data_IF_324579627158
#
_entry.id   IF_324579627158
#
_cell.length_a   1.000
_cell.length_b   1.000
_cell.length_c   1.000
_cell.angle_alpha   90.00
_cell.angle_beta   90.00
_cell.angle_gamma   90.00
#
_symmetry.space_group_name_H-M   'P 1'
#
loop_
_entity.id
_entity.type
_entity.pdbx_description
1 polymer ?
#
# COMPACT_ATOMS: atom_id res chain seq x y z
N UNK A 1 -17.38 -20.79 24.29
CA UNK A 1 -17.71 -21.41 23.35
C UNK A 1 -18.71 -20.96 22.46
N UNK A 2 -19.74 -20.11 22.95
CA UNK A 2 -20.98 -19.39 21.88
C UNK A 2 -19.73 -17.98 21.22
N UNK A 3 -18.46 -17.22 21.51
CA UNK A 3 -18.36 -16.69 20.57
C UNK A 3 -17.40 -17.13 19.74
N UNK A 4 -16.78 -18.51 20.23
CA UNK A 4 -15.86 -19.61 18.72
C UNK A 4 -17.02 -19.84 18.16
N UNK A 5 -18.12 -20.80 18.65
CA UNK A 5 -19.11 -20.78 17.36
C UNK A 5 -19.87 -19.65 16.45
N UNK A 6 -19.72 -18.49 16.66
CA UNK A 6 -20.64 -17.24 15.97
C UNK A 6 -19.06 -16.88 15.09
N UNK A 7 -17.87 -16.87 15.41
CA UNK A 7 -16.87 -16.76 14.94
C UNK A 7 -16.69 -17.84 13.71
N UNK A 8 -16.86 -18.72 13.80
CA UNK A 8 -16.95 -20.11 13.07
C UNK A 8 -17.82 -20.17 11.82
N UNK A 9 -19.03 -19.76 12.25
CA UNK A 9 -20.59 -19.61 11.32
C UNK A 9 -20.27 -18.74 10.72
N UNK A 10 -19.62 -17.39 11.49
CA UNK A 10 -19.31 -16.18 10.08
C UNK A 10 -18.30 -16.76 8.92
N UNK A 11 -17.35 -17.29 9.68
CA UNK A 11 -16.16 -17.63 8.50
C UNK A 11 -16.83 -18.97 7.43
N UNK A 12 -17.93 -19.62 7.90
CA UNK A 12 -18.64 -20.75 7.04
C UNK A 12 -19.00 -19.68 6.48
N UNK A 13 -19.90 -18.60 6.75
CA UNK A 13 -20.39 -18.50 5.66
C UNK A 13 -20.13 -17.45 4.12
N UNK A 14 -18.93 -16.65 5.23
CA UNK A 14 -18.00 -15.84 4.60
C UNK A 14 -17.18 -17.25 3.04
N UNK A 15 -16.68 -18.08 3.49
CA UNK A 15 -16.27 -18.66 2.42
C UNK A 15 -17.46 -19.52 1.64
N UNK A 16 -18.19 -19.89 1.72
CA UNK A 16 -19.65 -20.04 0.78
C UNK A 16 -20.18 -18.95 0.23
N UNK A 17 -20.13 -17.64 0.59
CA UNK A 17 -20.64 -16.39 -0.33
C UNK A 17 -18.93 -15.94 -1.12
N UNK A 18 -17.70 -16.55 -0.56
CA UNK A 18 -16.52 -15.63 -1.65
C UNK A 18 -15.41 -16.49 -1.85
N UNK A 19 -15.82 -18.13 -2.26
CA UNK A 19 -15.45 -18.87 -2.62
C UNK A 19 -14.03 -19.04 -3.33
N UNK A 20 -13.81 -18.01 -4.15
CA UNK A 20 -12.99 -17.92 -5.45
C UNK A 20 -11.77 -17.28 -4.30
N UNK A 21 -12.23 -16.49 -3.72
CA UNK A 21 -11.00 -15.16 -2.53
C UNK A 21 -10.39 -16.43 -1.48
N UNK A 22 -11.45 -16.85 -1.19
CA UNK A 22 -10.89 -18.21 -0.11
C UNK A 22 -10.22 -18.99 -0.81
N UNK A 23 -10.02 -19.65 -2.12
CA UNK A 23 -9.53 -20.53 -2.47
C UNK A 23 -7.96 -19.98 -2.70
N UNK A 24 -8.41 -18.62 -3.77
CA UNK A 24 -7.13 -17.82 -3.63
C UNK A 24 -6.19 -17.42 -2.72
N UNK A 25 -6.86 -16.81 -1.35
CA UNK A 25 -6.26 -16.86 -0.02
C UNK A 25 -5.38 -18.17 0.35
N UNK A 26 -5.77 -18.97 0.33
CA UNK A 26 -5.47 -20.07 0.71
C UNK A 26 -4.08 -20.74 -0.43
N UNK A 27 -4.00 -20.50 -1.33
CA UNK A 27 -2.84 -20.82 -2.47
C UNK A 27 -1.78 -20.07 -2.21
N UNK A 28 -2.21 -18.64 -1.87
CA UNK A 28 -1.15 -17.57 -1.68
C UNK A 28 -0.66 -17.89 -0.32
N UNK A 29 -1.68 -18.03 0.93
CA UNK A 29 -1.06 -19.00 1.70
C UNK A 29 0.11 -19.67 2.38
N UNK A 30 -0.38 -20.58 1.27
CA UNK A 30 0.70 -22.08 1.12
C UNK A 30 1.63 -21.54 0.51
N UNK A 31 1.73 -21.36 -0.63
CA UNK A 31 3.16 -20.23 -1.50
C UNK A 31 4.01 -19.47 -0.54
N UNK A 32 3.68 -18.75 0.46
CA UNK A 32 4.12 -17.76 1.23
C UNK A 32 4.70 -18.92 2.54
N UNK A 33 4.11 -19.72 3.20
CA UNK A 33 4.49 -20.94 4.10
C UNK A 33 5.51 -21.52 3.51
N UNK A 34 5.38 -22.31 1.79
CA UNK A 34 6.90 -23.22 1.15
C UNK A 34 7.67 -21.92 1.41
N UNK A 35 7.93 -20.95 0.88
CA UNK A 35 8.58 -19.53 1.23
C UNK A 35 9.04 -19.45 2.04
N UNK A 36 8.80 -19.76 3.17
CA UNK A 36 9.05 -20.03 5.11
C UNK A 36 9.97 -20.32 5.14
N UNK A 37 9.54 -21.45 5.10
CA UNK A 37 10.18 -23.24 5.12
C UNK A 37 11.76 -22.74 4.23
N UNK A 38 11.86 -22.96 2.66
CA UNK A 38 12.86 -22.46 1.92
C UNK A 38 14.14 -21.22 2.52
N UNK A 39 13.18 -20.16 2.92
CA UNK A 39 14.46 -19.13 3.34
C UNK A 39 14.71 -19.66 4.92
N UNK A 40 14.07 -20.33 5.70
CA UNK A 40 14.93 -20.87 7.29
C UNK A 40 15.43 -21.62 6.57
N UNK A 41 15.48 -22.64 5.79
CA UNK A 41 16.62 -23.78 5.43
C UNK A 41 18.18 -23.29 4.81
N UNK A 42 17.50 -22.08 3.80
CA UNK A 42 19.02 -21.80 3.28
C UNK A 42 19.64 -20.76 4.43
N UNK A 43 19.05 -20.22 5.53
CA UNK A 43 19.34 -19.36 6.51
C UNK A 43 19.35 -17.90 6.04
N UNK A 44 18.29 -17.98 5.52
CA UNK A 44 18.06 -16.15 4.78
C UNK A 44 16.91 -15.64 5.67
N UNK A 45 17.14 -15.07 6.94
CA UNK A 45 16.44 -14.71 7.72
C UNK A 45 15.52 -12.91 7.62
N UNK A 46 16.46 -12.60 6.50
CA UNK A 46 15.53 -11.05 6.51
C UNK A 46 14.23 -12.15 5.07
N UNK A 47 14.45 -12.99 4.54
CA UNK A 47 13.61 -13.38 3.64
C UNK A 47 12.01 -14.47 4.49
N UNK A 48 12.81 -14.70 5.33
CA UNK A 48 12.19 -15.25 6.50
C UNK A 48 11.27 -14.42 6.61
N UNK A 49 11.32 -13.32 7.62
CA UNK A 49 10.67 -11.95 8.52
C UNK A 49 9.77 -11.48 7.13
N UNK A 50 10.38 -11.62 6.09
CA UNK A 50 9.41 -10.54 4.51
C UNK A 50 7.86 -11.73 4.77
N UNK A 51 8.23 -12.97 4.90
CA UNK A 51 7.07 -13.87 4.49
C UNK A 51 6.19 -14.14 6.16
N UNK A 52 7.08 -13.74 7.46
CA UNK A 52 6.22 -13.44 8.11
C UNK A 52 5.07 -12.67 8.61
N UNK A 53 6.13 -11.50 8.03
CA UNK A 53 5.35 -10.20 8.10
C UNK A 53 4.40 -10.30 7.15
N UNK A 54 4.31 -11.16 5.78
CA UNK A 54 2.98 -11.25 4.55
C UNK A 54 2.25 -12.30 5.45
N UNK A 55 2.38 -12.98 6.20
CA UNK A 55 0.97 -13.74 7.11
C UNK A 55 0.85 -13.15 7.39
N UNK A 56 1.23 -11.76 8.73
CA UNK A 56 0.23 -11.47 9.67
C UNK A 56 -0.54 -10.27 8.75
N UNK A 57 -0.11 -9.71 7.48
CA UNK A 57 -0.68 -8.85 6.47
C UNK A 57 -1.98 -9.45 6.01
N UNK A 58 -1.87 -10.86 5.48
CA UNK A 58 -3.06 -11.69 5.12
C UNK A 58 -3.98 -11.96 6.43
N UNK A 59 -4.03 -11.82 7.38
CA UNK A 59 -5.16 -11.65 8.28
C UNK A 59 -5.58 -10.31 8.24
N UNK A 60 -5.31 -9.28 7.77
CA UNK A 60 -5.73 -7.53 8.10
C UNK A 60 -7.05 -7.47 7.60
N UNK A 61 -7.30 -8.08 6.18
CA UNK A 61 -8.65 -7.74 5.63
C UNK A 61 -9.80 -8.15 7.04
N UNK A 62 -9.17 -9.62 7.48
CA UNK A 62 -10.45 -10.13 8.27
C UNK A 62 -10.68 -9.39 9.69
N UNK A 63 -9.65 -9.14 10.04
CA UNK A 63 -9.19 -8.18 11.39
C UNK A 63 -10.29 -6.57 11.45
N UNK A 64 -10.11 -6.31 9.83
CA UNK A 64 -10.41 -5.00 9.66
C UNK A 64 -12.03 -5.13 9.95
N UNK A 65 -12.43 -6.31 9.33
CA UNK A 65 -13.70 -6.90 9.27
C UNK A 65 -14.38 -6.80 10.55
N UNK A 66 -13.94 -7.58 11.65
CA UNK A 66 -14.58 -7.70 12.37
C UNK A 66 -13.91 -6.33 13.28
N UNK A 67 -13.49 -5.79 13.11
CA UNK A 67 -13.34 -4.56 14.28
C UNK A 67 -13.90 -3.00 14.09
N UNK A 68 -14.41 -2.96 12.90
CA UNK A 68 -15.31 -1.95 12.12
C UNK A 68 -16.42 -2.61 11.73
N UNK A 69 -16.99 -3.78 12.04
CA UNK A 69 -18.60 -4.11 12.18
C UNK A 69 -18.76 -3.97 10.19
N UNK A 70 -18.02 -4.20 9.21
CA UNK A 70 -18.23 -4.37 8.16
C UNK A 70 -17.60 -5.41 6.98
N UNK A 71 -18.18 -5.26 6.37
CA UNK A 71 -18.23 -6.48 5.02
C UNK A 71 -16.93 -5.63 3.82
N UNK A 72 -15.86 -6.42 3.60
CA UNK A 72 -14.92 -6.08 2.41
C UNK A 72 -15.62 -7.24 1.28
N UNK A 73 -15.66 -6.67 0.02
CA UNK A 73 -16.17 -7.09 -0.98
C UNK A 73 -15.30 -8.44 -1.64
N UNK A 74 -15.64 -9.61 -1.72
CA UNK A 74 -14.37 -10.58 -2.09
C UNK A 74 -13.45 -10.11 -3.05
N UNK A 75 -14.12 -9.11 -4.36
CA UNK A 75 -12.94 -9.29 -5.52
C UNK A 75 -12.05 -7.98 -4.46
N UNK A 76 -12.37 -6.87 -3.78
CA UNK A 76 -11.33 -6.15 -2.89
C UNK A 76 -10.59 -7.31 -2.32
N UNK A 77 -11.09 -7.91 -1.03
CA UNK A 77 -10.04 -8.67 -0.41
C UNK A 77 -9.54 -9.68 -1.12
N UNK A 78 -9.31 -10.07 -2.77
CA UNK A 78 -8.62 -10.48 -3.44
C UNK A 78 -7.17 -9.62 -4.06
N UNK A 79 -7.78 -8.21 -4.61
CA UNK A 79 -7.06 -7.60 -4.44
C UNK A 79 -5.79 -7.04 -4.22
N UNK A 80 -6.15 -7.20 -2.34
CA UNK A 80 -5.41 -6.77 -1.37
C UNK A 80 -4.85 -8.20 -0.86
N UNK A 81 -5.05 -9.27 -0.91
CA UNK A 81 -4.13 -10.40 -1.06
C UNK A 81 -3.03 -10.50 -2.13
N UNK A 82 -3.75 -10.23 -3.16
CA UNK A 82 -3.17 -9.88 -4.73
C UNK A 82 -1.41 -9.19 -4.45
N UNK A 83 -1.66 -7.81 -4.04
CA UNK A 83 -0.72 -7.23 -3.56
C UNK A 83 -0.04 -7.47 -2.70
N UNK A 84 -0.23 -7.09 -1.43
CA UNK A 84 0.35 -7.87 -0.84
C UNK A 84 1.37 -8.87 -0.67
N UNK A 85 0.91 -10.16 -1.97
CA UNK A 85 2.14 -10.96 -2.72
C UNK A 85 3.18 -10.22 -3.51
N UNK A 86 2.31 -9.37 -4.31
CA UNK A 86 3.23 -8.73 -5.24
C UNK A 86 3.96 -7.70 -4.56
N UNK A 87 4.04 -7.22 -3.37
CA UNK A 87 4.79 -6.21 -2.98
C UNK A 87 5.97 -7.47 -2.15
N UNK A 88 5.42 -7.81 -1.21
CA UNK A 88 6.44 -8.67 -0.07
C UNK A 88 6.81 -10.11 -0.45
N UNK A 89 6.24 -10.70 -1.09
CA UNK A 89 7.09 -11.71 -2.06
C UNK A 89 7.78 -11.81 -3.34
N UNK A 90 6.84 -11.26 -4.43
CA UNK A 90 7.92 -10.89 -5.76
C UNK A 90 8.39 -9.62 -5.68
N UNK A 91 7.97 -9.08 -4.65
CA UNK A 91 9.05 -7.66 -5.11
C UNK A 91 10.26 -7.66 -3.95
N UNK A 92 10.48 -7.94 -2.67
CA UNK A 92 10.84 -8.17 -1.64
C UNK A 92 12.33 -9.27 -1.77
N UNK A 93 11.12 -10.94 -1.38
CA UNK A 93 11.47 -11.97 -1.53
C UNK A 93 12.55 -12.70 -2.94
N UNK A 94 11.73 -11.98 -4.28
CA UNK A 94 12.09 -11.84 -4.82
C UNK A 94 13.15 -11.29 -5.95
N UNK A 95 13.26 -10.19 -5.79
CA UNK A 95 13.97 -9.03 -5.95
C UNK A 95 13.28 -8.46 -6.91
N UNK A 96 11.49 -8.28 -7.58
CA UNK A 96 11.07 -7.31 -8.66
C UNK A 96 11.61 -6.00 -8.64
N UNK A 97 11.63 -5.51 -7.38
CA UNK A 97 11.55 -4.07 -7.28
C UNK A 97 13.20 -3.74 -8.00
N UNK A 98 14.15 -4.63 -8.32
CA UNK A 98 15.39 -4.22 -9.25
C UNK A 98 15.37 -4.71 -10.35
N UNK A 99 14.25 -6.37 -10.93
CA UNK A 99 14.69 -6.77 -11.86
C UNK A 99 13.49 -6.43 -13.17
N UNK A 100 12.50 -5.55 -12.46
CA UNK A 100 11.35 -5.38 -13.29
C UNK A 100 11.32 -3.99 -12.95
N UNK A 101 11.75 -2.78 -14.15
CA UNK A 101 11.62 -1.45 -13.90
C UNK A 101 10.13 -1.09 -13.12
N UNK A 102 8.95 -1.65 -13.93
CA UNK A 102 7.83 -0.72 -13.53
C UNK A 102 7.27 -1.55 -12.65
N UNK A 103 7.86 -2.43 -11.41
CA UNK A 103 6.98 -3.24 -10.51
C UNK A 103 6.28 -2.17 -9.59
N UNK A 104 7.84 -1.90 -9.02
CA UNK A 104 7.57 -0.28 -8.30
C UNK A 104 6.15 0.69 -8.13
N UNK A 105 6.89 1.03 -9.26
CA UNK A 105 5.90 2.66 -9.79
C UNK A 105 4.67 2.05 -10.10
N UNK A 106 4.21 0.53 -10.42
CA UNK A 106 2.94 0.03 -10.32
C UNK A 106 2.06 -0.36 -9.40
N UNK A 107 3.01 -1.08 -8.37
CA UNK A 107 2.73 -1.16 -7.23
C UNK A 107 2.14 0.43 -6.21
N UNK A 108 2.73 1.60 -6.31
CA UNK A 108 3.01 2.39 -5.91
C UNK A 108 1.48 3.53 -6.24
N UNK A 109 1.07 3.19 -8.14
CA UNK A 109 0.40 3.61 -8.32
C UNK A 109 -1.34 2.94 -7.74
N UNK A 110 -0.83 1.38 -7.70
CA UNK A 110 -2.03 0.46 -7.39
C UNK A 110 -2.60 1.03 -6.07
N UNK A 111 -1.52 1.61 -5.29
CA UNK A 111 -1.78 1.62 -3.53
C UNK A 111 -2.66 3.10 -3.37
N UNK A 112 -2.07 4.43 -3.84
CA UNK A 112 -2.65 5.68 -4.12
C UNK A 112 -4.16 4.88 -4.71
N UNK A 113 -4.48 4.53 -5.41
CA UNK A 113 -5.76 4.10 -5.93
C UNK A 113 -6.92 3.20 -4.86
N UNK A 114 -6.09 2.28 -4.02
CA UNK A 114 -6.47 1.43 -3.22
C UNK A 114 -7.03 1.76 -1.96
N UNK A 115 -5.88 2.33 -1.53
CA UNK A 115 -6.28 3.53 -0.19
C UNK A 115 -7.31 4.67 -0.31
N UNK A 116 -7.06 5.74 -1.57
CA UNK A 116 -8.24 6.51 -1.85
C UNK A 116 -9.41 5.64 -2.34
N UNK A 117 -9.59 4.50 -2.54
CA UNK A 117 -11.23 3.77 -2.15
C UNK A 117 -11.21 3.36 -0.90
N UNK A 118 -10.76 2.60 -0.07
CA UNK A 118 -11.08 2.75 1.23
C UNK A 118 -11.07 3.85 1.51
N UNK A 119 -10.84 5.35 2.15
CA UNK A 119 -10.76 6.43 2.50
C UNK A 119 -12.38 6.86 2.02
N UNK A 120 -12.49 6.65 0.62
CA UNK A 120 -13.55 7.27 0.24
C UNK A 120 -14.96 6.05 0.36
N UNK A 121 -14.73 4.81 0.77
CA UNK A 121 -15.94 4.05 1.71
C UNK A 121 -16.22 4.22 3.02
N UNK A 122 -15.18 4.52 3.40
CA UNK A 122 -15.13 4.69 4.71
C UNK A 122 -15.76 6.55 4.89
N UNK A 123 -15.43 7.17 4.67
CA UNK A 123 -16.14 8.42 4.77
C UNK A 123 -17.41 8.84 4.16
N UNK A 124 -17.64 8.13 2.89
CA UNK A 124 -19.42 7.83 2.42
C UNK A 124 -19.85 7.10 3.34
N UNK A 125 -19.55 5.72 4.11
CA UNK A 125 -20.35 4.91 4.82
C UNK A 125 -20.41 5.90 6.01
N UNK A 126 -19.66 6.68 6.81
CA UNK A 126 -20.15 7.53 7.73
C UNK A 126 -21.32 8.82 7.67
N UNK A 127 -21.04 9.02 6.15
CA UNK A 127 -21.70 10.57 5.76
C UNK A 127 -22.93 9.74 5.95
N UNK A 128 -23.28 8.63 5.23
CA UNK A 128 -24.66 7.99 5.16
C UNK A 128 -25.66 7.59 6.33
N UNK A 129 -24.75 7.52 7.31
CA UNK A 129 -25.25 6.77 8.49
C UNK A 129 -25.41 8.14 9.33
N UNK A 130 -24.71 9.34 9.21
CA UNK A 130 -24.66 10.48 10.14
C UNK A 130 -26.11 11.09 9.92
N UNK A 131 -27.03 11.87 10.98
CA UNK A 131 -28.45 12.69 11.28
C UNK A 131 -27.70 13.76 11.01
N UNK A 132 -26.31 13.99 11.19
CA UNK A 132 -25.65 15.38 11.23
C UNK A 132 -24.66 15.89 10.01
N UNK A 133 -24.51 14.94 9.84
CA UNK A 133 -23.40 15.41 8.44
C UNK A 133 -23.63 14.93 7.12
N UNK A 134 -23.47 16.10 5.88
CA UNK A 134 -23.80 15.87 4.72
C UNK A 134 -23.07 16.61 3.93
N UNK A 135 -21.79 15.99 3.57
CA UNK A 135 -20.80 16.06 3.04
C UNK A 135 -21.30 15.95 1.68
N UNK A 136 -21.22 16.95 0.62
CA UNK A 136 -20.43 17.31 -0.97
C UNK A 136 -20.09 16.36 -1.77
N UNK A 137 -20.22 15.32 -2.74
CA UNK A 137 -19.18 15.01 -3.69
C UNK A 137 -17.69 15.04 -3.62
N UNK A 138 -17.94 16.55 -3.52
CA UNK A 138 -15.97 16.91 -3.98
C UNK A 138 -15.60 16.69 -2.79
N UNK A 139 -16.60 17.22 -1.16
CA UNK A 139 -15.70 17.04 -0.30
C UNK A 139 -15.34 15.60 0.45
N UNK A 140 -16.11 14.53 0.14
CA UNK A 140 -16.07 13.07 0.30
C UNK A 140 -14.64 12.57 -0.52
N UNK A 141 -14.75 13.13 -1.67
CA UNK A 141 -13.68 12.90 -2.50
C UNK A 141 -12.01 13.35 -2.07
N UNK A 142 -12.09 14.33 -1.43
CA UNK A 142 -10.50 15.40 -1.25
C UNK A 142 -10.33 14.54 -0.24
N UNK A 143 -11.19 14.10 1.55
CA UNK A 143 -11.09 13.47 2.22
C UNK A 143 -10.50 11.97 1.87
N UNK A 144 -11.10 11.24 0.94
CA UNK A 144 -10.41 10.16 0.20
C UNK A 144 -9.18 10.52 -0.29
N UNK A 145 -9.02 11.57 -0.70
CA UNK A 145 -7.43 11.70 -1.43
C UNK A 145 -6.52 12.22 -0.20
N UNK A 146 -6.67 12.76 0.37
CA UNK A 146 -6.13 13.19 1.65
C UNK A 146 -5.93 11.83 2.56
N UNK A 147 -6.91 11.13 2.70
CA UNK A 147 -6.45 9.32 3.58
C UNK A 147 -5.31 8.69 2.81
N UNK A 148 -5.75 8.84 1.09
CA UNK A 148 -4.87 8.01 0.38
C UNK A 148 -3.09 8.30 0.18
N UNK A 149 -3.00 9.75 0.33
CA UNK A 149 -1.96 10.58 0.33
C UNK A 149 -0.63 10.26 1.60
N UNK A 150 -1.98 10.56 2.59
CA UNK A 150 -1.62 10.23 4.19
C UNK A 150 -0.70 8.47 4.10
N UNK A 151 -1.40 7.94 4.13
CA UNK A 151 -0.61 6.39 3.75
C UNK A 151 0.63 6.63 3.11
N UNK A 152 0.36 7.05 1.85
CA UNK A 152 1.65 7.03 0.83
C UNK A 152 2.90 7.33 1.56
N UNK A 153 2.65 8.70 2.52
CA UNK A 153 3.89 9.36 3.36
C UNK A 153 4.38 8.34 4.42
N UNK A 154 3.32 7.52 4.95
CA UNK A 154 3.53 6.64 6.15
C UNK A 154 4.22 5.80 5.56
N UNK A 155 3.78 5.07 4.57
CA UNK A 155 4.90 4.25 3.71
C UNK A 155 6.48 4.49 3.61
N UNK A 156 6.51 5.62 3.15
CA UNK A 156 8.26 6.15 3.18
C UNK A 156 8.84 6.37 3.74
N UNK A 157 8.07 6.44 5.34
CA UNK A 157 8.72 7.20 6.72
C UNK A 157 9.12 5.00 7.09
N UNK A 158 8.30 4.73 6.92
CA UNK A 158 8.74 3.18 7.30
C UNK A 158 10.24 2.54 6.46
N UNK A 159 9.99 3.20 5.33
CA UNK A 159 10.86 2.66 3.91
C UNK A 159 12.53 3.90 4.61
N UNK A 160 12.43 4.89 4.95
CA UNK A 160 13.61 5.80 5.56
C UNK A 160 13.81 4.78 6.92
N UNK A 161 12.92 4.04 7.63
CA UNK A 161 13.29 4.28 9.05
C UNK A 161 14.07 2.71 8.72
N UNK A 162 13.70 1.56 7.74
CA UNK A 162 14.38 0.84 7.39
C UNK A 162 15.78 1.12 6.74
N UNK A 163 15.80 2.54 6.20
CA UNK A 163 17.62 2.32 5.56
C UNK A 163 17.99 3.04 6.92
N UNK A 164 17.84 3.42 7.98
CA UNK A 164 18.01 4.86 8.70
C UNK A 164 18.50 3.59 10.33
N UNK A 165 17.83 2.82 10.49
CA UNK A 165 17.98 1.38 11.76
C UNK A 165 17.82 0.33 11.68
N UNK A 166 17.97 -0.10 10.18
CA UNK A 166 17.75 -1.83 10.11
C UNK A 166 18.87 -2.08 8.76
N UNK A 167 19.79 -0.63 8.38
CA UNK A 167 20.71 -1.41 7.37
C UNK A 167 20.27 -1.77 5.64
N UNK A 168 18.90 -1.62 5.84
CA UNK A 168 18.34 -1.72 4.65
C UNK A 168 18.58 -0.77 3.76
N UNK A 169 17.94 -1.20 2.30
CA UNK A 169 18.13 0.14 1.19
C UNK A 169 16.50 0.26 0.26
N UNK A 170 15.82 0.14 1.48
CA UNK A 170 14.22 0.15 0.76
C UNK A 170 14.01 1.75 -0.23
N UNK A 171 14.59 2.77 -0.06
CA UNK A 171 14.62 4.00 -0.45
C UNK A 171 15.60 3.73 -2.03
N UNK A 172 15.52 3.11 -3.35
CA UNK A 172 16.34 3.12 -3.93
C UNK A 172 17.01 4.27 -4.94
N UNK A 173 18.64 3.95 -5.12
CA UNK A 173 19.28 5.02 -5.34
C UNK A 173 19.52 5.48 -6.95
N UNK A 174 19.34 6.61 -7.15
CA UNK A 174 19.57 7.48 -8.18
C UNK A 174 20.58 7.64 -8.91
N UNK A 175 21.32 7.81 -10.18
CA UNK A 175 22.42 8.02 -10.68
C UNK A 175 21.80 9.59 -11.42
N UNK A 176 22.59 10.74 -10.85
CA UNK A 176 22.03 12.04 -11.58
C UNK A 176 23.38 12.73 -11.67
N UNK A 177 23.09 13.56 -13.49
CA UNK A 177 24.06 14.39 -13.71
C UNK A 177 24.37 15.43 -13.34
N UNK A 178 23.09 16.04 -12.89
CA UNK A 178 23.31 17.77 -12.55
C UNK A 178 22.44 17.29 -11.08
N UNK A 179 22.24 18.71 -10.23
CA UNK A 179 22.05 18.87 -9.31
C UNK A 179 22.09 20.15 -8.61
N UNK A 180 21.27 20.81 -7.67
CA UNK A 180 21.85 22.09 -7.32
C UNK A 180 21.60 22.08 -5.69
N UNK A 181 22.53 22.68 -5.04
CA UNK A 181 22.44 23.01 -3.55
C UNK A 181 22.88 24.05 -2.90
N UNK A 182 22.10 24.60 -1.90
CA UNK A 182 22.73 25.84 -0.77
C UNK A 182 23.47 25.63 -0.02
N UNK A 183 24.14 23.93 0.26
CA UNK A 183 25.07 23.42 1.47
C UNK A 183 26.23 23.82 0.51
N UNK A 184 26.30 23.86 -0.82
CA UNK A 184 28.02 24.34 -1.73
C UNK A 184 28.11 26.11 -1.32
N UNK A 185 26.63 26.42 -1.04
CA UNK A 185 27.00 28.40 -0.97
C UNK A 185 28.38 28.70 0.46
N UNK A 186 29.10 28.82 -0.14
CA UNK A 186 30.61 29.56 1.28
C UNK A 186 29.83 30.85 1.48
N UNK A 187 29.02 31.43 1.57
CA UNK A 187 28.42 32.88 2.02
C UNK A 187 27.36 32.83 3.21
N UNK A 188 26.44 31.29 3.04
CA UNK A 188 25.43 30.90 3.79
C UNK A 188 24.38 31.13 3.29
N UNK A 189 24.25 32.67 2.50
CA UNK A 189 22.89 33.42 1.91
C UNK A 189 21.98 32.22 0.99
N UNK A 190 22.19 31.19 0.98
CA UNK A 190 20.69 29.91 0.28
C UNK A 190 21.10 30.32 -1.26
N UNK A 191 22.02 30.88 -1.29
CA UNK A 191 22.34 30.74 -3.21
C UNK A 191 22.57 29.13 -3.33
N UNK A 192 21.44 28.35 -4.51
CA UNK A 192 21.55 27.26 -5.05
C UNK A 192 22.66 27.23 -6.39
N UNK A 193 23.96 26.35 -5.49
CA UNK A 193 25.25 26.34 -6.22
C UNK A 193 24.76 25.20 -6.99
N UNK A 194 24.36 25.15 -8.80
CA UNK A 194 24.79 24.18 -9.70
C UNK A 194 25.92 23.16 -9.95
N UNK A 195 25.93 22.12 -9.53
CA UNK A 195 26.55 21.34 -10.14
C UNK A 195 26.24 20.29 -11.19
N UNK A 196 27.06 20.23 -12.27
CA UNK A 196 26.71 19.97 -13.27
C UNK A 196 27.82 18.82 -14.58
N UNK A 197 26.93 18.18 -15.36
CA UNK A 197 27.98 17.06 -16.17
C UNK A 197 28.78 16.54 -15.54
N UNK A 198 28.61 15.75 -14.22
CA UNK A 198 28.80 14.72 -13.30
C UNK A 198 29.15 13.97 -14.11
N UNK A 199 30.49 13.00 -14.21
CA UNK A 199 30.96 11.52 -15.05
C UNK A 199 30.86 10.84 -13.26
N UNK A 200 31.63 11.10 -12.74
CA UNK A 200 31.53 9.79 -11.51
C UNK A 200 31.41 10.17 -9.85
N UNK A 201 31.24 9.49 -8.90
CA UNK A 201 31.07 10.16 -7.54
C UNK A 201 32.22 9.23 -6.87
N UNK A 202 33.03 9.53 -6.04
CA UNK A 202 33.56 8.96 -4.99
C UNK A 202 33.99 9.58 -3.60
N UNK A 203 33.55 7.80 -3.12
CA UNK A 203 33.28 7.83 -1.98
C UNK A 203 34.36 7.29 -1.20
N UNK A 204 34.59 8.21 0.35
CA UNK A 204 35.80 8.16 0.97
C UNK A 204 35.49 7.38 2.06
N UNK A 205 36.15 6.63 2.73
CA UNK A 205 35.76 5.88 4.09
C UNK A 205 36.76 5.62 5.18
N UNK A 206 36.67 5.95 6.39
CA UNK A 206 37.67 6.46 6.96
C UNK A 206 38.85 5.50 7.16
N UNK A 207 38.26 3.84 6.86
CA UNK A 207 39.06 2.59 6.85
C UNK A 207 40.23 3.04 5.75
N UNK A 208 39.85 3.47 4.43
CA UNK A 208 40.56 3.77 3.72
C UNK A 208 40.51 3.50 2.00
N UNK A 209 38.48 2.59 2.53
CA UNK A 209 37.91 1.82 1.40
C UNK A 209 37.82 3.33 0.43
N UNK A 210 37.58 3.16 -0.99
CA UNK A 210 36.91 4.25 -1.79
C UNK A 210 35.91 3.22 -2.47
N UNK A 211 34.52 3.95 -2.60
CA UNK A 211 33.90 3.19 -3.79
C UNK A 211 33.19 3.82 -4.82
N UNK A 212 33.30 3.54 -5.66
CA UNK A 212 33.18 3.91 -7.16
C UNK A 212 32.26 4.47 -7.98
N UNK A 213 31.14 5.27 -8.27
CA UNK A 213 29.53 5.27 -8.74
C UNK A 213 30.15 5.85 -10.24
N UNK A 214 30.15 4.92 -11.22
CA UNK A 214 30.37 5.87 -12.64
C UNK A 214 28.87 6.28 -12.96
N UNK A 215 29.09 7.50 -13.65
CA UNK A 215 28.00 7.97 -14.60
C UNK A 215 26.97 8.87 -14.32
N UNK A 216 27.43 9.35 -12.74
CA UNK A 216 27.38 10.69 -12.21
C UNK A 216 27.21 10.42 -10.61
N UNK A 217 26.18 11.54 -9.75
CA UNK A 217 26.23 11.78 -8.23
C UNK A 217 25.20 10.58 -7.81
N UNK A 218 25.41 10.12 -6.83
CA UNK A 218 24.52 9.32 -6.40
C UNK A 218 23.28 10.25 -5.48
N UNK A 219 22.31 9.99 -5.66
CA UNK A 219 20.89 10.05 -4.67
C UNK A 219 20.75 9.64 -4.38
N UNK A 220 20.90 9.29 -2.83
CA UNK A 220 20.47 8.22 -1.87
C UNK A 220 18.66 8.09 -1.49
N UNK A 221 17.86 7.65 -2.55
CA UNK A 221 16.42 7.29 -1.65
C UNK A 221 15.42 8.78 -2.03
N UNK A 222 15.99 10.17 -2.39
CA UNK A 222 15.13 11.35 -2.85
C UNK A 222 14.52 11.22 -3.82
N UNK A 223 15.13 10.45 -5.05
CA UNK A 223 14.15 10.79 -5.99
C UNK A 223 13.18 9.69 -6.18
N UNK A 224 13.84 8.04 -5.42
CA UNK A 224 12.77 7.29 -5.42
C UNK A 224 11.22 7.85 -4.82
N UNK A 225 11.41 8.01 -3.54
CA UNK A 225 10.24 8.54 -2.55
C UNK A 225 9.63 9.40 -3.34
N UNK A 226 10.21 10.45 -3.88
CA UNK A 226 9.39 11.37 -4.90
C UNK A 226 8.63 10.93 -6.14
N UNK A 227 9.15 9.76 -6.67
CA UNK A 227 8.75 9.35 -7.54
C UNK A 227 7.50 8.59 -7.01
N UNK A 228 7.55 7.76 -5.91
CA UNK A 228 6.72 6.76 -5.75
C UNK A 228 5.62 7.13 -4.75
N UNK A 229 5.28 8.88 -3.99
CA UNK A 229 4.86 9.68 -3.73
C UNK A 229 3.83 10.16 -4.98
N UNK A 230 4.48 10.68 -5.89
CA UNK A 230 4.22 11.13 -7.68
C UNK A 230 3.01 10.15 -8.13
N UNK A 231 3.40 8.88 -8.34
CA UNK A 231 2.92 7.52 -9.06
C UNK A 231 1.69 7.31 -8.00
N UNK A 232 1.96 7.40 -6.57
CA UNK A 232 0.38 7.23 -5.57
C UNK A 232 -0.65 8.15 -5.39
N UNK A 233 -0.42 9.47 -6.01
CA UNK A 233 -0.98 10.27 -6.25
C UNK A 233 -1.99 10.71 -7.62
N UNK A 234 -0.93 9.84 -8.49
CA UNK A 234 -2.35 9.46 -9.70
C UNK A 234 -3.32 8.62 -9.69
N UNK A 235 -2.86 7.93 -8.82
CA UNK A 235 -3.48 6.30 -8.58
C UNK A 235 -4.51 7.05 -7.47
N UNK A 236 -4.43 8.09 -6.83
CA UNK A 236 -5.51 8.24 -5.74
C UNK A 236 -6.79 9.35 -6.98
N UNK A 237 -5.58 10.31 -7.85
CA UNK A 237 -6.79 11.29 -8.26
C UNK A 237 -7.45 10.52 -9.35
N UNK A 238 -7.34 9.69 -10.01
CA UNK A 238 -7.80 8.12 -10.65
C UNK A 238 -9.27 8.21 -9.76
N UNK A 239 -8.41 7.39 -8.63
CA UNK A 239 -9.77 6.89 -8.35
C UNK A 239 -10.70 7.75 -7.37
N UNK A 240 -10.19 9.53 -7.24
CA UNK A 240 -11.41 10.09 -7.01
C UNK A 240 -12.08 10.56 -8.01
N UNK A 241 -11.63 11.00 -8.98
CA UNK A 241 -12.54 10.63 -10.37
C UNK A 241 -13.65 9.89 -10.40
N UNK A 242 -13.61 8.61 -10.35
CA UNK A 242 -14.64 7.80 -10.49
C UNK A 242 -15.35 7.57 -9.19
N UNK A 243 -15.24 8.16 -7.85
CA UNK A 243 -15.79 8.48 -6.78
C UNK A 243 -17.02 9.26 -6.93
N UNK A 244 -16.24 10.71 -7.57
CA UNK A 244 -16.66 11.92 -7.62
C UNK A 244 -17.94 11.74 -9.08
N UNK A 245 -17.57 11.30 -9.94
CA UNK A 245 -18.42 10.41 -11.07
C UNK A 245 -19.70 9.37 -10.48
N UNK A 246 -19.68 8.90 -9.58
CA UNK A 246 -19.74 7.46 -9.30
C UNK A 246 -21.41 8.93 -8.05
N UNK A 247 -20.67 9.50 -7.16
CA UNK A 247 -21.84 10.44 -6.33
C UNK A 247 -22.18 11.04 -7.35
N UNK A 248 -22.08 11.97 -8.71
CA UNK A 248 -22.24 13.15 -9.13
C UNK A 248 -23.61 12.58 -10.05
N UNK A 249 -23.61 11.46 -10.81
CA UNK A 249 -24.21 11.08 -11.78
C UNK A 249 -24.52 9.68 -11.38
N UNK A 250 -24.58 9.09 -10.46
CA UNK A 250 -25.04 7.78 -9.32
C UNK A 250 -24.22 6.75 -10.80
N UNK A 251 -25.58 5.33 -10.89
CA UNK A 251 -25.61 4.23 -11.89
C UNK A 251 -25.52 4.59 -13.43
N UNK A 252 -25.97 5.93 -13.58
CA UNK A 252 -26.14 6.19 -15.21
C UNK A 252 -24.38 6.03 -15.50
N UNK A 253 -23.45 6.22 -14.89
CA UNK A 253 -21.85 5.61 -15.57
C UNK A 253 -21.50 4.56 -14.99
N UNK A 254 -21.85 3.41 -15.86
CA UNK A 254 -21.33 2.00 -15.54
C UNK A 254 -19.85 1.93 -15.34
N UNK A 255 -19.18 2.28 -15.87
CA UNK A 255 -17.88 2.10 -15.22
C UNK A 255 -17.85 3.00 -14.32
N UNK A 256 -17.61 3.80 -14.07
CA UNK A 256 -17.69 4.60 -12.61
C UNK A 256 -18.40 3.85 -11.65
N UNK A 257 -19.39 3.46 -11.64
CA UNK A 257 -20.23 2.85 -10.64
C UNK A 257 -19.96 1.05 -10.53
N UNK A 258 -19.41 0.55 -11.57
CA UNK A 258 -18.59 -0.91 -11.50
C UNK A 258 -17.71 -0.88 -10.64
N UNK A 259 -16.58 0.35 -11.00
CA UNK A 259 -15.50 0.26 -9.80
C UNK A 259 -16.04 0.70 -8.46
N UNK A 260 -16.48 1.45 -8.14
CA UNK A 260 -16.90 2.09 -7.16
C UNK A 260 -17.78 0.85 -6.33
N UNK A 261 -18.56 0.50 -6.65
CA UNK A 261 -19.93 -0.70 -6.34
C UNK A 261 -18.39 -2.14 -5.87
N UNK A 262 -18.13 -3.03 -6.89
CA UNK A 262 -16.70 -3.57 -7.02
C UNK A 262 -15.51 -3.70 -5.32
N UNK A 263 -15.90 -2.79 -4.93
CA UNK A 263 -14.34 -1.86 -3.74
C UNK A 263 -15.20 -1.80 -2.42
N UNK A 264 -16.74 -1.54 -2.64
CA UNK A 264 -17.82 -0.66 -1.66
C UNK A 264 -17.79 -2.21 -0.28
N UNK A 265 -17.41 -1.27 0.35
CA UNK A 265 -17.74 -1.56 1.70
C UNK A 265 -19.13 -1.72 2.54
N UNK A 266 -19.49 -2.73 3.01
CA UNK A 266 -20.96 -2.51 3.41
C UNK A 266 -20.88 -2.99 4.81
N UNK A 267 -21.92 -2.35 5.62
CA UNK A 267 -22.14 -2.67 6.99
C UNK A 267 -22.21 -4.23 7.12
N UNK A 268 -21.51 -4.85 8.46
CA UNK A 268 -21.90 -6.20 8.15
C UNK A 268 -23.17 -6.05 8.58
N UNK A 269 -24.25 -7.65 8.27
CA UNK A 269 -25.73 -7.24 8.73
C UNK A 269 -25.47 -7.52 10.27
N UNK A 270 -26.48 -7.02 11.03
CA UNK A 270 -27.04 -6.79 12.62
C UNK A 270 -27.45 -8.21 12.28
N UNK A 271 -26.54 -9.13 13.47
CA UNK A 271 -26.82 -10.51 14.34
C UNK A 271 -28.59 -10.25 14.68
N UNK A 272 -28.91 -11.55 14.02
CA UNK A 272 -30.44 -11.70 14.01
C UNK A 272 -30.64 -11.26 15.95
N UNK A 273 -31.33 -10.54 16.45
CA UNK A 273 -32.23 -10.83 17.87
C UNK A 273 -32.09 -12.03 17.83
N UNK A 274 -31.28 -12.45 19.02
CA UNK A 274 -31.46 -13.76 20.05
C UNK A 274 -32.84 -14.14 20.01
N UNK A 275 -33.58 -14.84 19.32
CA UNK A 275 -34.63 -15.14 20.00
C UNK A 275 -34.69 -16.08 21.21
N UNK A 276 -35.01 -15.44 22.58
CA UNK A 276 -34.76 -15.53 23.74
C UNK A 276 -35.87 -17.31 23.68
N UNK A 277 -35.12 -18.11 23.90
CA UNK A 277 -35.67 -19.46 24.44
C UNK A 277 -36.13 -19.82 25.49
N UNK A 278 -37.81 -19.06 25.78
CA UNK A 278 -38.15 -19.27 27.19
C UNK A 278 -38.84 -21.13 26.59
#
# INVERSE_FOLDING_TARGET
MKALNNYLRRLHNRIKENKGTFILYTILRLMVLAALIRSILIHNYEGAAVCLLTLVLFILPSFLEGSLQVEIPGLFQGIIYCFIFAAMILGELHNYYTKIPIWDTALHTLNGFLFAAVGFVTIDLLNRNSKNVHLSPLYLTMVAFCFSMTIGVLWEFIECAGDLFFGQDMQKDFIVQVFQSCKLDPTNNQQAIKVADIIKTQIFTASGQVFEVEGGYLDIGILDTMKDLLVNLIGAVVFCIFGFVYLHFGSKKKLAASVVEGLRIQPAPEEPAEEEEE
#
